data_IF_619401089439
#
_entry.id   IF_619401089439
#
_cell.length_a   1.000
_cell.length_b   1.000
_cell.length_c   1.000
_cell.angle_alpha   90.00
_cell.angle_beta   90.00
_cell.angle_gamma   90.00
#
_symmetry.space_group_name_H-M   'P 1'
#
loop_
_entity.id
_entity.type
_entity.pdbx_description
1 polymer ?
#
# COMPACT_ATOMS: atom_id res chain seq x y z
N UNK A 1 -53.15 -9.55 30.01
CA UNK A 1 -51.74 -9.63 29.58
C UNK A 1 -51.09 -8.15 29.31
N UNK A 2 -50.91 -6.97 29.83
CA UNK A 2 -50.10 -6.13 29.85
C UNK A 2 -49.25 -6.07 31.01
N UNK A 3 -49.63 -6.54 32.46
CA UNK A 3 -48.64 -7.05 33.75
C UNK A 3 -47.74 -7.71 33.71
N UNK A 4 -47.66 -8.45 32.20
CA UNK A 4 -46.35 -9.44 32.27
C UNK A 4 -45.28 -8.30 31.23
N UNK A 5 -45.61 -7.97 30.75
CA UNK A 5 -44.69 -6.89 29.28
C UNK A 5 -43.93 -6.12 30.80
N UNK A 6 -44.73 -5.54 32.03
CA UNK A 6 -44.21 -4.38 33.06
C UNK A 6 -43.43 -5.05 34.07
N UNK A 7 -43.52 -6.59 34.61
CA UNK A 7 -42.43 -7.22 35.13
C UNK A 7 -40.91 -7.75 34.16
N UNK A 8 -40.83 -7.97 33.13
CA UNK A 8 -39.64 -8.07 32.49
C UNK A 8 -39.08 -6.43 32.60
N UNK A 9 -39.85 -5.71 32.15
CA UNK A 9 -38.65 -4.03 32.10
C UNK A 9 -38.29 -3.73 32.92
N UNK A 10 -38.44 -4.69 34.26
CA UNK A 10 -38.15 -4.57 35.99
C UNK A 10 -36.58 -4.96 36.28
N UNK A 11 -36.62 -5.69 35.21
CA UNK A 11 -35.62 -7.31 35.80
C UNK A 11 -34.35 -6.65 35.03
N UNK A 12 -34.25 -5.46 34.75
CA UNK A 12 -32.65 -5.12 34.24
C UNK A 12 -31.53 -4.81 35.23
N UNK A 13 -30.76 -6.07 35.85
CA UNK A 13 -29.62 -6.25 36.61
C UNK A 13 -28.93 -5.21 35.91
N UNK A 14 -28.41 -4.39 36.57
CA UNK A 14 -27.86 -3.24 36.36
C UNK A 14 -25.90 -3.90 36.58
N UNK A 15 -25.65 -3.34 35.39
CA UNK A 15 -23.76 -3.79 35.42
C UNK A 15 -23.22 -2.63 36.67
N UNK A 16 -22.52 -3.34 37.23
CA UNK A 16 -21.57 -2.42 38.56
C UNK A 16 -20.54 -2.03 37.53
N UNK A 17 -19.93 -0.56 38.35
CA UNK A 17 -19.02 0.46 37.95
C UNK A 17 -17.92 -0.67 37.83
N UNK A 18 -17.32 -1.92 38.67
CA UNK A 18 -16.49 -2.63 38.87
C UNK A 18 -16.32 -2.96 37.44
N UNK A 19 -17.14 -3.99 37.31
CA UNK A 19 -17.37 -4.64 36.39
C UNK A 19 -16.83 -3.96 34.72
N UNK A 20 -17.32 -2.72 34.18
CA UNK A 20 -17.00 -2.31 33.71
C UNK A 20 -15.91 -1.31 33.39
N UNK A 21 -15.07 -0.80 34.55
CA UNK A 21 -14.21 -0.74 34.96
C UNK A 21 -12.84 -1.64 34.58
N UNK A 22 -13.07 -3.02 35.05
CA UNK A 22 -12.27 -4.19 34.60
C UNK A 22 -12.21 -4.07 33.17
N UNK A 23 -13.31 -3.99 32.39
CA UNK A 23 -12.86 -4.28 30.93
C UNK A 23 -12.48 -2.93 30.25
N UNK A 24 -12.80 -1.95 30.63
CA UNK A 24 -11.57 -0.89 29.90
C UNK A 24 -10.32 -0.65 30.61
N UNK A 25 -10.23 -1.45 31.29
CA UNK A 25 -8.38 -1.58 31.99
C UNK A 25 -7.57 -2.46 30.97
N UNK A 26 -8.38 -3.74 30.87
CA UNK A 26 -8.04 -4.77 29.32
C UNK A 26 -7.84 -4.35 28.09
N UNK A 27 -8.77 -3.59 27.72
CA UNK A 27 -8.74 -2.84 26.58
C UNK A 27 -8.08 -1.90 26.15
N UNK A 28 -7.34 -1.07 27.28
CA UNK A 28 -6.60 -0.19 27.23
C UNK A 28 -5.15 -0.80 27.01
N UNK A 29 -4.90 -2.12 27.46
CA UNK A 29 -3.72 -2.47 28.18
C UNK A 29 -3.45 -2.99 26.37
N UNK A 30 -4.38 -4.19 25.49
CA UNK A 30 -4.64 -4.10 24.44
C UNK A 30 -4.60 -3.14 23.57
N UNK A 31 -5.00 -1.81 23.97
CA UNK A 31 -5.02 -0.80 22.50
C UNK A 31 -3.19 -0.55 22.86
N UNK A 32 -2.80 -0.22 23.99
CA UNK A 32 -1.86 0.46 23.87
C UNK A 32 -0.61 -0.83 23.09
N UNK A 33 -0.29 -1.85 22.61
CA UNK A 33 -0.25 -2.56 21.92
C UNK A 33 -0.19 -2.73 20.65
N UNK A 34 -1.83 -3.04 20.66
CA UNK A 34 -2.21 -3.15 19.34
C UNK A 34 -1.92 -1.83 18.13
N UNK A 35 -2.45 -0.85 18.96
CA UNK A 35 -2.17 0.15 18.05
C UNK A 35 -1.03 0.97 16.97
N UNK A 36 0.19 0.85 17.92
CA UNK A 36 1.92 0.87 17.66
C UNK A 36 1.99 -0.35 16.36
N UNK A 37 1.63 -1.72 16.51
CA UNK A 37 1.78 -2.78 16.32
C UNK A 37 1.14 -2.67 14.78
N UNK A 38 -0.13 -2.32 14.77
CA UNK A 38 -1.37 -1.91 13.22
C UNK A 38 -0.71 -1.10 12.34
N UNK A 39 0.09 -0.01 13.53
CA UNK A 39 0.32 1.28 12.61
C UNK A 39 1.62 0.73 11.51
N UNK A 40 2.47 -0.08 12.43
CA UNK A 40 3.73 -0.24 11.49
C UNK A 40 3.75 -1.40 10.21
N UNK A 41 2.39 -2.32 10.15
CA UNK A 41 1.85 -3.18 10.04
C UNK A 41 1.01 -2.39 8.59
N UNK A 42 0.40 -1.70 8.45
CA UNK A 42 -0.39 -0.84 7.81
C UNK A 42 0.91 0.21 6.27
N UNK A 43 1.26 1.10 7.10
CA UNK A 43 3.30 1.35 6.89
C UNK A 43 3.54 0.52 5.75
N UNK A 44 4.31 -0.92 6.08
CA UNK A 44 4.47 -1.57 5.75
C UNK A 44 3.72 -2.41 4.30
N UNK A 45 2.24 -2.28 4.60
CA UNK A 45 1.23 -2.87 3.71
C UNK A 45 1.53 -2.00 2.18
N UNK A 46 1.51 -0.16 2.69
CA UNK A 46 1.64 0.67 1.57
C UNK A 46 2.97 0.60 1.36
N UNK A 47 4.58 0.36 1.88
CA UNK A 47 5.19 0.32 0.92
C UNK A 47 5.14 -0.48 -0.08
N UNK A 48 5.15 -2.31 0.25
CA UNK A 48 4.66 -3.08 -0.60
C UNK A 48 3.77 -2.83 -1.94
N UNK A 49 2.31 -1.99 -1.44
CA UNK A 49 1.68 -1.94 -2.59
C UNK A 49 2.57 -0.77 -3.73
N UNK A 50 3.22 0.12 -3.28
CA UNK A 50 4.30 1.00 -3.94
C UNK A 50 5.38 0.43 -4.67
N UNK A 51 5.78 -0.36 -4.22
CA UNK A 51 6.55 -1.38 -4.81
C UNK A 51 6.05 -2.33 -5.72
N UNK A 52 5.11 -2.80 -5.67
CA UNK A 52 4.14 -3.51 -6.66
C UNK A 52 3.86 -2.35 -7.48
N UNK A 53 3.49 -1.19 -7.29
CA UNK A 53 2.79 -0.22 -8.37
C UNK A 53 4.29 -0.15 -9.64
N UNK A 54 5.62 0.24 -8.55
CA UNK A 54 7.13 0.29 -9.44
C UNK A 54 7.00 -0.46 -10.45
N UNK A 55 6.93 -1.95 -9.96
CA UNK A 55 6.87 -2.91 -10.65
C UNK A 55 6.24 -3.52 -11.66
N UNK A 56 4.99 -2.27 -11.72
CA UNK A 56 3.67 -2.72 -12.94
C UNK A 56 4.16 -1.33 -13.88
N UNK A 57 4.62 -0.06 -13.39
CA UNK A 57 5.42 1.03 -14.39
C UNK A 57 6.98 0.26 -14.91
N UNK A 58 7.50 -0.05 -14.54
CA UNK A 58 8.80 -1.06 -15.21
C UNK A 58 8.28 -1.83 -16.14
N UNK A 59 6.78 -2.63 -15.72
CA UNK A 59 6.72 -3.60 -16.88
C UNK A 59 6.17 -3.01 -18.74
N UNK A 60 5.22 -1.84 -17.75
CA UNK A 60 4.44 -1.34 -18.90
C UNK A 60 5.56 -0.53 -19.65
N UNK A 61 6.45 0.00 -19.28
CA UNK A 61 7.87 0.76 -19.82
C UNK A 61 8.38 -0.30 -20.56
N UNK A 62 8.85 -0.99 -20.11
CA UNK A 62 9.05 -2.43 -20.87
C UNK A 62 8.49 -2.80 -22.57
N UNK A 63 7.12 -2.72 -22.40
CA UNK A 63 6.66 -2.87 -23.37
C UNK A 63 6.38 -1.91 -24.28
N UNK A 64 6.73 -0.85 -23.33
CA UNK A 64 6.55 0.11 -24.56
C UNK A 64 7.52 0.79 -25.51
N UNK A 65 8.83 0.32 -25.04
CA UNK A 65 10.10 0.38 -25.19
C UNK A 65 10.40 -0.36 -26.83
N UNK A 66 9.66 -2.09 -26.52
CA UNK A 66 9.52 -3.25 -27.57
C UNK A 66 8.61 -2.28 -28.76
N UNK A 67 7.30 -2.00 -28.04
CA UNK A 67 6.74 -1.76 -29.68
C UNK A 67 7.15 -0.54 -30.13
N UNK A 68 7.60 0.65 -29.00
CA UNK A 68 7.71 1.92 -30.12
C UNK A 68 9.60 2.26 -29.74
N UNK A 69 10.34 1.69 -29.98
CA UNK A 69 11.95 1.81 -30.17
C UNK A 69 12.27 2.85 -30.22
N UNK A 70 11.52 4.26 -30.90
CA UNK A 70 12.02 5.80 -30.66
C UNK A 70 11.84 6.14 -29.67
N UNK A 71 11.09 5.30 -28.58
CA UNK A 71 11.49 5.86 -27.27
C UNK A 71 12.70 5.48 -26.43
N UNK A 72 13.74 5.00 -27.67
CA UNK A 72 14.80 4.10 -26.88
C UNK A 72 15.81 5.51 -26.77
N UNK A 73 15.72 6.59 -27.13
CA UNK A 73 16.69 7.66 -27.46
C UNK A 73 17.48 8.37 -26.25
N UNK A 74 17.19 8.46 -24.93
CA UNK A 74 17.36 8.73 -23.96
C UNK A 74 18.05 8.44 -22.54
N UNK A 75 17.59 8.82 -21.82
CA UNK A 75 18.08 8.03 -20.32
C UNK A 75 16.89 8.26 -19.42
N UNK A 76 15.73 8.66 -19.87
CA UNK A 76 14.60 8.95 -18.96
C UNK A 76 13.00 8.74 -20.10
N UNK A 77 12.10 7.88 -19.58
CA UNK A 77 10.53 7.71 -19.66
C UNK A 77 9.92 8.94 -19.00
N UNK A 78 8.79 9.49 -19.21
CA UNK A 78 7.75 10.70 -18.85
C UNK A 78 6.65 8.98 -18.58
N UNK A 79 5.68 9.26 -17.90
CA UNK A 79 4.30 8.44 -17.90
C UNK A 79 3.82 8.37 -18.53
N UNK A 80 3.54 9.61 -19.44
CA UNK A 80 2.97 9.95 -20.61
C UNK A 80 2.93 8.91 -21.52
N UNK A 81 4.39 8.40 -21.89
CA UNK A 81 4.94 7.77 -22.81
C UNK A 81 4.51 6.21 -22.98
N UNK A 82 3.61 6.09 -21.50
CA UNK A 82 3.78 4.40 -21.16
C UNK A 82 2.38 4.39 -20.71
N UNK A 83 1.31 5.46 -20.82
CA UNK A 83 -0.08 5.68 -20.23
C UNK A 83 -0.72 4.60 -20.68
N UNK A 84 -0.56 4.29 -22.16
CA UNK A 84 -1.30 2.96 -23.13
C UNK A 84 -0.86 1.87 -22.22
N UNK A 85 -0.23 1.22 -21.90
CA UNK A 85 0.78 0.51 -21.26
C UNK A 85 0.39 0.11 -19.51
N UNK A 86 -0.45 1.39 -18.79
CA UNK A 86 -0.54 0.94 -17.44
C UNK A 86 -2.25 1.31 -17.30
N UNK A 87 -2.36 -0.01 -16.65
CA UNK A 87 -4.05 -0.22 -16.23
C UNK A 87 -3.63 0.18 -15.01
N UNK A 88 -5.02 0.63 -14.39
CA UNK A 88 -5.73 1.30 -13.31
C UNK A 88 -3.92 1.91 -12.58
N UNK A 89 -3.18 2.92 -12.74
CA UNK A 89 -2.52 3.04 -12.33
C UNK A 89 -2.75 4.76 -11.95
N UNK A 90 -2.68 5.38 -10.94
CA UNK A 90 -3.22 6.77 -10.38
C UNK A 90 -2.12 7.09 -10.31
N UNK A 91 -1.05 7.64 -11.15
CA UNK A 91 -0.66 9.12 -11.16
C UNK A 91 -0.34 10.02 -10.24
N UNK A 92 -1.76 10.15 -9.51
CA UNK A 92 -1.84 11.26 -8.50
C UNK A 92 -1.83 11.34 -7.05
N UNK A 93 -1.41 9.94 -6.53
CA UNK A 93 -0.54 9.30 -5.52
C UNK A 93 0.38 9.70 -5.59
N UNK A 94 0.97 9.94 -6.66
CA UNK A 94 3.09 10.66 -6.68
C UNK A 94 3.16 11.99 -6.66
N UNK A 95 4.33 12.33 -6.07
CA UNK A 95 4.99 13.37 -6.26
C UNK A 95 5.92 13.39 -7.39
N UNK A 96 6.98 12.15 -7.80
CA UNK A 96 7.58 12.00 -8.87
C UNK A 96 7.65 10.92 -9.49
N UNK A 97 7.78 10.65 -10.65
CA UNK A 97 7.49 9.01 -11.45
C UNK A 97 8.96 9.16 -12.38
N UNK A 98 9.92 8.44 -12.38
CA UNK A 98 11.20 8.62 -13.23
C UNK A 98 11.24 7.14 -13.36
N UNK A 99 11.08 7.35 -14.79
CA UNK A 99 11.84 5.78 -15.20
C UNK A 99 13.42 5.83 -15.99
N UNK A 100 14.06 5.35 -15.50
CA UNK A 100 15.18 5.36 -16.38
C UNK A 100 15.67 4.50 -17.10
N UNK A 101 16.08 4.51 -18.09
CA UNK A 101 16.43 3.60 -19.61
C UNK A 101 18.04 3.81 -19.71
N UNK A 102 18.37 2.46 -20.47
CA UNK A 102 19.72 2.52 -21.25
C UNK A 102 19.38 2.39 -22.32
N UNK A 103 19.46 2.72 -23.55
CA UNK A 103 19.00 2.39 -24.92
C UNK A 103 17.80 1.66 -24.68
N UNK A 104 17.33 0.31 -25.30
CA UNK A 104 16.21 -0.69 -25.18
C UNK A 104 15.78 -1.20 -23.83
N UNK A 105 16.47 -0.70 -22.60
CA UNK A 105 16.13 -1.51 -21.27
C UNK A 105 16.07 -0.43 -20.53
N UNK A 106 14.72 -0.88 -19.35
CA UNK A 106 14.63 -0.13 -18.12
C UNK A 106 15.51 -0.47 -17.93
N UNK A 107 16.24 0.63 -16.95
CA UNK A 107 17.56 0.31 -15.73
C UNK A 107 16.64 0.46 -13.97
N UNK A 108 16.01 1.52 -13.77
CA UNK A 108 15.14 1.26 -12.89
C UNK A 108 13.97 2.20 -12.76
N UNK A 109 13.05 2.04 -11.77
CA UNK A 109 11.82 2.98 -11.78
C UNK A 109 11.83 3.28 -10.34
N UNK A 110 11.45 4.82 -10.26
CA UNK A 110 11.22 5.39 -8.85
C UNK A 110 9.89 6.06 -8.98
N UNK A 111 9.76 5.28 -7.85
CA UNK A 111 8.25 6.22 -7.77
C UNK A 111 8.45 7.02 -6.30
N UNK A 112 7.88 8.50 -6.57
CA UNK A 112 8.29 9.05 -5.07
C UNK A 112 6.42 9.49 -4.23
N UNK A 113 6.22 8.60 -3.67
CA UNK A 113 4.75 8.85 -3.12
C UNK A 113 4.66 9.95 -2.47
N UNK A 114 3.23 10.40 -2.12
CA UNK A 114 3.00 12.09 -2.00
C UNK A 114 3.15 11.87 -0.38
N UNK A 115 4.55 12.97 0.07
CA UNK A 115 4.53 12.52 2.01
C UNK A 115 5.65 11.70 2.07
N UNK A 116 6.01 10.62 1.43
CA UNK A 116 6.94 9.69 1.80
C UNK A 116 7.73 9.34 0.88
N UNK A 117 9.41 8.53 1.04
CA UNK A 117 10.25 8.98 0.62
C UNK A 117 10.12 7.78 -0.92
N UNK A 118 11.24 8.27 -1.93
CA UNK A 118 11.05 7.42 -3.09
C UNK A 118 11.46 5.86 -2.61
N UNK A 119 10.42 5.23 -3.79
CA UNK A 119 10.82 3.96 -3.67
C UNK A 119 11.62 3.69 -5.12
N UNK A 120 12.76 2.61 -5.06
CA UNK A 120 13.60 2.31 -6.11
C UNK A 120 13.58 0.87 -6.28
N UNK A 121 12.87 0.54 -7.57
CA UNK A 121 12.49 -1.02 -8.00
C UNK A 121 13.66 -1.16 -9.14
N UNK A 122 14.56 -1.36 -9.06
CA UNK A 122 15.48 -1.92 -9.93
C UNK A 122 14.97 -3.66 -10.89
N UNK A 123 15.57 -3.67 -12.11
CA UNK A 123 14.88 -5.23 -12.82
C UNK A 123 15.86 -6.29 -12.16
N UNK A 124 15.34 -6.97 -11.72
CA UNK A 124 16.12 -8.20 -11.10
C UNK A 124 16.85 -9.22 -12.15
N UNK A 125 18.00 -8.91 -11.89
CA UNK A 125 18.80 -9.38 -12.41
C UNK A 125 18.64 -10.94 -12.10
N UNK A 126 18.46 -11.94 -12.92
CA UNK A 126 18.54 -13.28 -13.29
C UNK A 126 19.51 -14.75 -12.11
N UNK A 127 19.59 -13.43 -11.50
CA UNK A 127 21.34 -13.78 -9.94
C UNK A 127 20.31 -14.67 -8.83
N UNK A 128 18.73 -13.92 -8.82
CA UNK A 128 18.61 -13.89 -7.53
C UNK A 128 16.83 -15.11 -7.29
N UNK A 129 17.35 -15.99 -8.19
CA UNK A 129 16.52 -16.94 -7.97
C UNK A 129 16.88 -18.08 -6.84
N UNK A 130 17.40 -17.33 -5.38
CA UNK A 130 17.99 -18.20 -4.25
C UNK A 130 16.20 -18.40 -3.89
N UNK A 131 15.75 -19.43 -3.94
CA UNK A 131 15.05 -20.20 -2.99
C UNK A 131 15.42 -19.96 -1.34
N UNK A 132 14.72 -19.49 -1.13
CA UNK A 132 14.77 -19.66 0.92
C UNK A 132 12.56 -19.76 1.61
#
# INVERSE_FOLDING_TARGET
MLQKCRKMLKNEKGLTLIELLAVVVILGIIAAIAIPSISNIIENSREDAHEASAQQVMSAARLALINEPALATGTTLDIADITEYLENFDSSEYSSIVINISGDKVTSVVLTPTGKSAITVEPKTTTEIEED
#
